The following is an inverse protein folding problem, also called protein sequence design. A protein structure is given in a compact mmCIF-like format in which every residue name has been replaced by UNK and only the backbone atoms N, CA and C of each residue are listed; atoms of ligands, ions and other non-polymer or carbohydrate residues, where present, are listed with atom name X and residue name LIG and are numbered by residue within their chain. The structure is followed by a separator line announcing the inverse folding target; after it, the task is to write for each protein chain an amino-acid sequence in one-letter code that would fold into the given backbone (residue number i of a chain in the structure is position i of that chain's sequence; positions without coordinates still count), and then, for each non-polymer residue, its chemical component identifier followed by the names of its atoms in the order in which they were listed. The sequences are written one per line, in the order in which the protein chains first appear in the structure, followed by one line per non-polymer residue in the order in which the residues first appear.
data_IF_336256295818
#
_entry.id   IF_336256295818
#
_cell.length_a   1.000
_cell.length_b   1.000
_cell.length_c   1.000
_cell.angle_alpha   90.00
_cell.angle_beta   90.00
_cell.angle_gamma   90.00
#
_symmetry.space_group_name_H-M   'P 1'
#
loop_
_entity.id
_entity.type
_entity.pdbx_description
1 polymer ?
#
# COMPACT_ATOMS: atom_id res chain seq x y z
N UNK A 1 -0.83 -18.98 10.04
CA UNK A 1 0.68 -18.08 9.94
C UNK A 1 0.57 -16.47 10.19
N UNK A 2 0.77 -15.47 10.42
CA UNK A 2 0.54 -14.26 9.93
C UNK A 2 1.61 -13.65 9.22
N UNK A 3 1.89 -13.30 8.11
CA UNK A 3 2.93 -12.84 7.38
C UNK A 3 3.15 -11.38 7.79
N UNK A 4 4.93 -11.23 7.89
CA UNK A 4 5.19 -9.75 8.09
C UNK A 4 6.22 -9.30 7.06
N UNK A 5 6.08 -7.56 7.00
CA UNK A 5 6.44 -7.12 5.67
C UNK A 5 6.96 -5.67 6.97
N UNK A 6 8.28 -5.86 7.11
CA UNK A 6 8.65 -4.41 7.73
C UNK A 6 9.84 -3.88 6.91
N UNK A 7 9.89 -2.06 7.14
CA UNK A 7 11.11 -1.37 7.09
C UNK A 7 11.26 -1.63 5.44
N UNK A 8 10.23 -1.82 4.65
CA UNK A 8 10.75 -1.47 3.29
C UNK A 8 10.12 -0.39 2.54
N UNK A 9 11.05 -0.64 1.22
CA UNK A 9 10.98 0.16 0.31
C UNK A 9 10.48 0.17 -1.35
N UNK A 10 9.10 -0.36 -1.44
CA UNK A 10 8.29 -0.67 -2.78
C UNK A 10 8.61 0.40 -3.84
N UNK A 11 8.65 -0.16 -5.13
CA UNK A 11 8.01 0.62 -6.32
C UNK A 11 7.89 -0.01 -7.18
N UNK A 12 6.60 0.69 -8.21
CA UNK A 12 5.84 0.08 -8.94
C UNK A 12 4.60 -0.26 -9.55
N UNK A 13 4.01 -1.11 -9.91
CA UNK A 13 2.55 -1.28 -10.23
C UNK A 13 2.30 -2.59 -9.13
N UNK A 14 1.26 -2.32 -8.57
CA UNK A 14 0.57 -3.42 -7.73
C UNK A 14 1.69 -4.64 -7.28
N UNK A 15 2.48 -3.98 -6.50
CA UNK A 15 3.67 -4.89 -5.63
C UNK A 15 2.95 -5.51 -4.82
N UNK A 16 2.19 -5.51 -4.18
CA UNK A 16 1.37 -6.45 -2.74
C UNK A 16 0.00 -6.87 -3.48
N UNK A 17 0.16 -7.05 -4.71
CA UNK A 17 -1.19 -7.69 -5.57
C UNK A 17 -1.88 -8.74 -4.50
N UNK A 18 -3.24 -8.97 -4.40
CA UNK A 18 -3.88 -10.08 -3.43
C UNK A 18 -3.16 -10.33 -2.58
N UNK A 19 -2.68 -9.65 -2.05
CA UNK A 19 -2.08 -9.93 -0.25
C UNK A 19 -3.05 -10.29 1.00
N UNK A 20 -2.79 -11.04 1.56
CA UNK A 20 -3.50 -11.76 2.45
C UNK A 20 -3.06 -12.21 3.77
N UNK A 21 -3.91 -12.22 4.91
CA UNK A 21 -3.21 -12.24 6.51
C UNK A 21 -1.76 -11.92 6.33
N UNK A 22 -1.49 -10.87 5.94
CA UNK A 22 -0.25 -9.65 6.71
C UNK A 22 -0.38 -8.77 7.20
N UNK A 23 0.84 -8.69 8.28
CA UNK A 23 1.11 -7.37 8.76
C UNK A 23 2.03 -6.45 8.02
N UNK A 24 1.91 -5.05 7.88
CA UNK A 24 2.64 -4.01 6.96
C UNK A 24 2.92 -2.68 7.80
N UNK A 25 4.10 -3.03 8.27
CA UNK A 25 4.74 -2.10 9.24
C UNK A 25 5.96 -1.37 9.03
N UNK A 26 6.04 -0.13 8.91
CA UNK A 26 7.06 0.97 8.70
C UNK A 26 7.53 0.72 7.02
N UNK A 27 6.54 0.60 5.92
CA UNK A 27 6.83 0.29 4.64
C UNK A 27 6.59 1.80 3.65
N UNK A 28 7.41 1.62 3.14
CA UNK A 28 7.28 3.05 2.34
C UNK A 28 6.71 2.90 0.48
N UNK A 29 5.63 2.51 0.10
CA UNK A 29 5.08 3.01 -1.21
C UNK A 29 5.92 3.97 -2.04
N UNK A 30 6.49 4.16 -3.04
CA UNK A 30 7.04 5.04 -3.86
C UNK A 30 6.25 5.39 -5.30
N UNK A 31 6.93 5.50 -6.29
CA UNK A 31 5.84 5.93 -7.37
C UNK A 31 5.61 4.48 -8.25
N UNK A 32 4.38 4.46 -9.10
CA UNK A 32 3.55 3.11 -9.24
C UNK A 32 2.65 3.41 -8.75
N UNK A 33 1.45 2.29 -9.16
CA UNK A 33 -0.31 2.19 -9.19
C UNK A 33 -0.28 0.92 -8.25
N UNK A 34 -1.52 1.45 -7.44
CA UNK A 34 -2.16 0.77 -6.77
C UNK A 34 -1.51 -0.77 -5.98
N UNK A 35 -0.92 -0.26 -5.04
CA UNK A 35 0.30 -1.02 -4.43
C UNK A 35 -0.15 -2.30 -3.80
N UNK A 36 -1.22 -2.14 -2.71
CA UNK A 36 -2.46 -2.63 -2.17
C UNK A 36 -3.62 -2.81 -3.12
N UNK A 37 -3.73 -3.77 -4.09
CA UNK A 37 -4.87 -4.26 -5.20
C UNK A 37 -5.90 -5.58 -4.81
N UNK A 38 -6.67 -5.75 -3.89
CA UNK A 38 -7.59 -6.82 -3.91
C UNK A 38 -6.87 -7.51 -2.90
N UNK A 39 -6.43 -6.77 -1.69
CA UNK A 39 -5.79 -7.18 -0.69
C UNK A 39 -6.43 -7.93 1.00
N UNK A 40 -6.41 -8.80 1.01
CA UNK A 40 -7.46 -9.39 2.42
C UNK A 40 -6.61 -9.45 3.81
N UNK A 41 -7.94 -9.35 4.69
CA UNK A 41 -6.86 -9.59 5.88
C UNK A 41 -5.91 -8.42 6.38
N UNK A 42 -5.63 -7.58 6.30
CA UNK A 42 -4.42 -7.27 6.64
C UNK A 42 -4.66 -5.49 7.81
N UNK A 43 -3.04 -5.45 8.23
CA UNK A 43 -2.79 -4.33 8.71
C UNK A 43 -1.57 -3.68 8.16
N UNK A 44 -1.97 -2.12 8.34
CA UNK A 44 -1.07 -1.18 7.83
C UNK A 44 -0.96 -0.57 8.99
N UNK A 45 0.86 -0.40 9.35
CA UNK A 45 1.57 0.76 10.07
C UNK A 45 2.53 1.92 9.62
N UNK A 46 2.11 2.46 10.96
CA UNK A 46 3.89 3.50 10.31
C UNK A 46 4.13 3.67 8.89
N UNK A 47 3.13 3.32 7.72
CA UNK A 47 3.72 3.40 6.43
C UNK A 47 3.26 4.69 5.79
N UNK A 48 3.79 4.76 4.82
CA UNK A 48 3.84 5.54 3.20
C UNK A 48 3.38 5.29 2.46
N UNK A 49 2.45 5.90 1.86
CA UNK A 49 1.95 6.24 0.31
C UNK A 49 2.30 7.35 -0.32
N UNK A 50 3.64 7.57 -1.22
CA UNK A 50 3.82 8.46 -2.35
C UNK A 50 3.39 8.40 -3.13
N UNK A 51 2.30 7.78 -3.87
CA UNK A 51 1.19 7.51 -5.32
C UNK A 51 0.03 7.44 -5.33
N UNK A 52 -0.54 7.24 -6.43
CA UNK A 52 -1.42 7.24 -6.20
C UNK A 52 -2.51 5.16 -6.22
N UNK A 53 -4.04 5.66 -5.18
CA UNK A 53 -4.53 4.60 -5.37
C UNK A 53 -4.25 3.40 -4.32
N UNK A 54 -3.64 3.84 -3.19
CA UNK A 54 -2.86 2.61 -2.05
C UNK A 54 -3.35 1.52 -1.99
N UNK A 55 -4.69 1.69 -1.57
CA UNK A 55 -5.94 0.66 -1.19
C UNK A 55 -6.61 1.07 -2.11
N UNK A 56 -6.95 -0.84 -3.17
CA UNK A 56 -8.25 -0.95 -4.15
C UNK A 56 -8.75 -2.03 -4.16
N UNK A 57 -10.00 -2.21 -3.85
CA UNK A 57 -10.47 -3.48 -3.81
C UNK A 57 -10.43 -4.27 -2.88
N UNK A 58 -9.37 -3.75 -1.47
CA UNK A 58 -9.36 -4.43 -0.25
C UNK A 58 -10.24 -4.87 0.41
N UNK A 59 -10.25 -6.30 1.27
CA UNK A 59 -11.26 -6.33 2.13
C UNK A 59 -10.98 -6.88 3.71
N UNK A 60 -11.32 -6.00 4.40
CA UNK A 60 -10.89 -6.20 6.08
C UNK A 60 -9.58 -5.61 6.45
N UNK A 61 -8.98 -4.04 6.22
CA UNK A 61 -8.03 -3.46 5.90
C UNK A 61 -8.20 -2.63 7.36
N UNK A 62 -6.84 -3.15 8.06
CA UNK A 62 -6.74 -1.69 9.34
C UNK A 62 -5.77 -1.15 9.65
N UNK A 63 -6.00 0.53 9.15
CA UNK A 63 -4.58 0.97 9.07
C UNK A 63 -4.23 1.92 9.92
N UNK A 64 -3.17 2.51 10.24
CA UNK A 64 -3.03 3.27 11.84
C UNK A 64 -1.61 4.08 11.43
N UNK A 65 -1.88 5.06 11.69
CA UNK A 65 -0.37 5.72 11.91
C UNK A 65 0.33 6.01 9.95
N UNK A 66 -0.44 5.96 9.05
CA UNK A 66 -0.24 5.82 7.84
C UNK A 66 -0.33 7.47 6.97
N UNK A 67 0.80 7.82 6.59
CA UNK A 67 0.96 8.70 5.68
C UNK A 67 0.46 8.61 4.14
N UNK A 68 -0.78 9.06 3.59
CA UNK A 68 -0.84 9.28 2.30
C UNK A 68 -0.95 10.30 1.41
N UNK A 69 0.29 10.62 0.66
CA UNK A 69 0.24 11.87 -0.41
C UNK A 69 -0.79 12.05 -1.26
N UNK A 70 -1.74 12.93 -1.37
CA UNK A 70 -2.45 13.35 -2.40
C UNK A 70 -1.75 13.70 -3.35
N UNK A 71 -1.65 12.88 -5.15
CA UNK A 71 -0.99 13.13 -6.11
C UNK A 71 -1.84 13.44 -6.94
N UNK A 72 -1.82 14.61 -7.54
CA UNK A 72 -3.10 15.34 -8.51
C UNK A 72 -3.08 14.32 -9.66
N UNK A 73 -4.06 14.27 -10.71
CA UNK A 73 -4.42 13.37 -11.42
C UNK A 73 -3.43 14.58 -13.33
N UNK A 74 -3.73 15.54 -12.99
CA UNK A 74 -3.01 16.25 -14.02
C UNK A 74 -0.98 15.80 -14.27
N UNK A 75 -0.81 15.02 -13.08
CA UNK A 75 0.77 14.37 -13.41
C UNK A 75 1.31 13.53 -13.91
N UNK A 76 -0.38 12.73 -14.55
CA UNK A 76 -0.24 11.79 -15.63
C UNK A 76 -0.46 12.23 -16.68
N UNK A 77 0.90 12.95 -17.67
CA UNK A 77 1.06 12.89 -18.87
C UNK A 77 1.51 12.25 -19.23
N UNK A 78 1.24 10.89 -19.47
CA UNK A 78 1.44 10.26 -20.62
C UNK A 78 0.32 10.25 -22.05
#
# INVERSE_FOLDING_TARGET
MTDKIKNKYFEGERILYGVKDTQIEGVTFGHGESPLKEAKNIELKDSIFKWKYPLWYDEKVRVGDCKIFCVRMKDSLI
#
